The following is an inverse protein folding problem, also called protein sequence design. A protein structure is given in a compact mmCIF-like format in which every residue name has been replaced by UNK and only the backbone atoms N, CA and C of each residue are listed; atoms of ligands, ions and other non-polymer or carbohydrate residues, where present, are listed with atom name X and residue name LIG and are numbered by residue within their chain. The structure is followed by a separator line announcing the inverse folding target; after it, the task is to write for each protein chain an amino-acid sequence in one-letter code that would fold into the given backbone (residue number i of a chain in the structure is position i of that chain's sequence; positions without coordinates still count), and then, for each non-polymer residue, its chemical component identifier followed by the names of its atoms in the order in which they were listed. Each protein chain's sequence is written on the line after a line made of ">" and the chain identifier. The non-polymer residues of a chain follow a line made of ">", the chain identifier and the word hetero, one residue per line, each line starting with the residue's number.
data_IF_521953919646
#
_entry.id   IF_521953919646
#
_cell.length_a   1.000
_cell.length_b   1.000
_cell.length_c   1.000
_cell.angle_alpha   90.00
_cell.angle_beta   90.00
_cell.angle_gamma   90.00
#
_symmetry.space_group_name_H-M   'P 1'
#
loop_
_entity.id
_entity.type
_entity.pdbx_description
1 polymer ?
#
# COMPACT_ATOMS: atom_id res chain seq x y z
N UNK A 1 -16.04 15.85 -54.59
CA UNK A 1 -14.59 15.15 -53.84
C UNK A 1 -14.29 14.26 -52.95
N UNK A 2 -13.86 12.97 -53.39
CA UNK A 2 -13.64 12.13 -52.75
C UNK A 2 -13.06 12.44 -51.33
N UNK A 3 -13.61 11.95 -51.06
CA UNK A 3 -13.33 11.96 -49.04
C UNK A 3 -11.60 11.36 -48.79
N UNK A 4 -10.68 12.22 -49.00
CA UNK A 4 -9.18 11.82 -48.86
C UNK A 4 -8.89 11.56 -46.98
N UNK A 5 -9.79 10.84 -46.39
CA UNK A 5 -9.37 10.64 -44.76
C UNK A 5 -8.32 9.66 -45.03
N UNK A 6 -6.97 9.41 -44.82
CA UNK A 6 -5.91 8.14 -44.62
C UNK A 6 -5.77 8.06 -43.56
N UNK A 7 -6.22 6.61 -43.14
CA UNK A 7 -5.86 6.24 -41.83
C UNK A 7 -4.33 6.43 -41.33
N UNK A 8 -3.69 5.62 -40.49
CA UNK A 8 -2.23 6.18 -39.95
C UNK A 8 -1.84 4.86 -40.67
N UNK A 9 -2.45 3.65 -41.18
CA UNK A 9 -1.96 2.30 -41.77
C UNK A 9 -1.95 2.60 -43.38
N UNK A 10 -2.94 3.75 -43.83
CA UNK A 10 -2.49 4.02 -45.05
C UNK A 10 -1.41 4.85 -45.72
N UNK A 11 -0.92 5.88 -44.87
CA UNK A 11 -0.55 6.60 -44.41
C UNK A 11 1.18 5.90 -44.64
N UNK A 12 1.23 4.76 -43.60
CA UNK A 12 2.04 3.98 -43.66
C UNK A 12 2.51 3.32 -45.11
N UNK A 13 1.69 2.59 -45.74
CA UNK A 13 1.61 2.14 -46.72
C UNK A 13 2.09 3.41 -47.89
N UNK A 14 1.60 4.09 -48.77
CA UNK A 14 2.52 5.34 -49.08
C UNK A 14 3.20 5.55 -48.94
N UNK A 15 3.88 5.99 -47.69
CA UNK A 15 5.37 6.37 -47.35
C UNK A 15 6.39 5.12 -47.75
N UNK A 16 5.92 3.80 -47.94
CA UNK A 16 7.19 2.57 -47.89
C UNK A 16 6.32 1.84 -49.22
N UNK A 17 5.35 2.30 -50.02
CA UNK A 17 5.10 1.65 -51.33
C UNK A 17 6.45 1.65 -52.41
N UNK A 18 6.54 0.40 -52.93
CA UNK A 18 7.86 0.08 -53.72
C UNK A 18 7.80 0.75 -55.03
N UNK A 19 6.65 1.20 -55.27
CA UNK A 19 6.46 1.75 -56.91
C UNK A 19 6.35 3.43 -56.68
N UNK A 20 6.47 3.61 -55.99
CA UNK A 20 6.83 5.24 -55.86
C UNK A 20 7.01 5.90 -54.41
N UNK A 21 8.00 5.86 -54.05
CA UNK A 21 8.47 5.88 -52.33
C UNK A 21 8.43 7.51 -52.23
N UNK A 22 7.42 8.06 -51.46
CA UNK A 22 7.49 10.25 -51.10
C UNK A 22 8.63 9.72 -50.07
N UNK A 23 9.51 10.53 -50.11
CA UNK A 23 9.91 10.92 -49.21
C UNK A 23 9.72 11.65 -48.06
N UNK A 24 8.20 12.04 -48.09
CA UNK A 24 7.89 12.68 -46.64
C UNK A 24 5.90 12.51 -46.81
N UNK A 25 5.62 11.67 -46.15
CA UNK A 25 4.27 11.68 -45.78
C UNK A 25 3.85 12.41 -44.37
N UNK A 26 2.42 13.12 -44.63
CA UNK A 26 1.76 13.59 -43.27
C UNK A 26 0.28 13.37 -42.99
N UNK A 27 -0.15 12.77 -42.05
CA UNK A 27 -1.49 12.42 -42.15
C UNK A 27 -2.38 13.93 -41.83
N UNK A 28 -3.44 13.68 -41.76
CA UNK A 28 -4.41 14.77 -41.39
C UNK A 28 -4.30 15.23 -39.79
N UNK A 29 -4.09 14.18 -39.13
CA UNK A 29 -3.90 13.89 -37.52
C UNK A 29 -2.54 14.76 -37.14
N UNK A 30 -1.33 15.15 -38.22
CA UNK A 30 -0.07 15.32 -37.92
C UNK A 30 0.79 14.17 -37.76
N UNK A 31 0.34 13.09 -38.06
CA UNK A 31 1.71 12.28 -38.01
C UNK A 31 2.53 12.51 -39.40
N UNK A 32 3.67 12.14 -39.13
CA UNK A 32 4.46 12.08 -40.05
C UNK A 32 5.51 10.79 -40.44
N UNK A 33 5.89 10.31 -41.79
CA UNK A 33 6.23 9.39 -42.12
C UNK A 33 7.55 9.53 -43.30
N UNK A 34 8.89 9.90 -42.71
CA UNK A 34 9.90 9.84 -43.62
C UNK A 34 10.42 8.49 -43.77
N UNK A 35 11.13 8.66 -45.37
CA UNK A 35 11.94 7.45 -45.38
C UNK A 35 13.76 6.88 -45.08
N UNK A 36 13.97 8.01 -43.96
CA UNK A 36 14.53 7.76 -43.02
C UNK A 36 14.09 6.75 -41.64
N UNK A 37 13.18 5.81 -42.09
CA UNK A 37 12.65 5.33 -41.02
C UNK A 37 11.97 6.23 -39.88
N UNK A 38 12.28 7.56 -40.07
CA UNK A 38 11.37 8.48 -39.05
C UNK A 38 10.20 8.41 -38.70
N UNK A 39 9.69 8.50 -38.20
CA UNK A 39 7.62 8.53 -37.86
C UNK A 39 7.49 9.28 -36.42
N UNK A 40 7.12 10.56 -36.52
CA UNK A 40 6.44 11.31 -35.64
C UNK A 40 4.77 11.67 -35.62
N UNK A 41 4.31 11.63 -34.33
CA UNK A 41 2.91 11.72 -34.27
C UNK A 41 2.08 11.14 -33.27
N UNK A 42 2.94 10.99 -31.96
CA UNK A 42 2.29 10.45 -30.68
C UNK A 42 2.02 11.99 -30.10
N UNK A 43 0.45 11.79 -29.18
CA UNK A 43 0.69 13.27 -28.29
C UNK A 43 -1.06 13.48 -29.17
N UNK A 44 -1.69 14.51 -28.18
CA UNK A 44 -3.21 14.96 -28.41
C UNK A 44 -3.32 16.01 -29.12
N UNK A 45 -1.77 16.60 -29.26
CA UNK A 45 -1.54 17.94 -30.05
C UNK A 45 -0.78 18.09 -31.22
N UNK A 46 -1.67 18.06 -32.29
CA UNK A 46 -1.07 18.37 -33.56
C UNK A 46 -0.03 19.74 -33.78
N UNK A 47 1.00 20.17 -34.57
CA UNK A 47 1.29 20.80 -34.85
C UNK A 47 1.17 22.02 -35.35
N UNK A 48 -0.18 22.49 -35.31
CA UNK A 48 -0.63 23.94 -36.10
C UNK A 48 -0.13 25.41 -36.33
N UNK A 49 -0.64 26.07 -37.13
CA UNK A 49 -0.54 27.32 -37.39
C UNK A 49 0.84 28.31 -37.80
N UNK A 50 1.38 27.28 -38.52
CA UNK A 50 2.58 27.74 -39.30
C UNK A 50 2.07 28.57 -40.77
N UNK A 51 1.37 28.04 -41.43
CA UNK A 51 -0.06 28.92 -42.35
C UNK A 51 -0.94 29.59 -42.26
N UNK A 52 -0.85 30.46 -42.82
CA UNK A 52 -1.90 31.65 -42.29
C UNK A 52 -3.58 31.03 -42.63
N UNK A 53 -4.04 29.94 -41.91
CA UNK A 53 -5.32 29.39 -41.43
C UNK A 53 -5.39 29.99 -40.60
N UNK A 54 -6.49 30.59 -39.72
CA UNK A 54 -7.05 31.10 -38.49
C UNK A 54 -7.34 30.23 -37.63
N UNK A 55 -6.64 28.81 -37.30
CA UNK A 55 -6.71 28.29 -36.21
C UNK A 55 -6.41 28.95 -34.92
N UNK A 56 -7.02 29.23 -34.35
CA UNK A 56 -6.78 29.85 -32.44
C UNK A 56 -5.78 28.65 -32.06
N UNK A 57 -4.77 28.95 -31.99
CA UNK A 57 -3.56 28.32 -31.38
C UNK A 57 -3.92 28.24 -29.99
N UNK A 58 -4.58 27.11 -29.44
CA UNK A 58 -4.52 26.78 -27.89
C UNK A 58 -3.67 27.41 -27.21
N UNK A 59 -3.30 28.84 -27.29
CA UNK A 59 -2.08 29.92 -26.22
C UNK A 59 -2.71 29.38 -24.91
N UNK A 60 -1.73 28.81 -24.18
CA UNK A 60 -2.01 28.40 -22.72
C UNK A 60 -1.79 29.85 -22.51
N UNK A 61 -2.57 30.58 -21.64
CA UNK A 61 -2.57 31.71 -20.82
C UNK A 61 -1.46 31.49 -19.84
N UNK A 62 -0.66 32.80 -19.13
CA UNK A 62 0.12 32.44 -18.16
C UNK A 62 -0.66 32.82 -16.75
N UNK A 63 -2.14 32.92 -16.97
CA UNK A 63 -3.06 32.42 -15.50
C UNK A 63 -3.34 31.03 -15.48
N UNK A 64 -3.40 31.05 -16.93
CA UNK A 64 -3.75 29.11 -16.58
C UNK A 64 -2.53 27.92 -16.02
N UNK A 65 -1.62 28.31 -16.30
CA UNK A 65 0.08 27.76 -15.70
C UNK A 65 -0.16 28.29 -14.53
N UNK A 66 -0.34 29.58 -14.06
CA UNK A 66 -0.25 29.91 -12.76
C UNK A 66 -1.41 29.30 -11.44
N UNK A 67 -2.19 29.47 -12.48
CA UNK A 67 -3.28 27.69 -11.39
C UNK A 67 -2.99 26.81 -11.18
N UNK A 68 -2.46 25.88 -12.40
CA UNK A 68 -2.14 24.62 -12.67
C UNK A 68 -0.63 24.45 -11.40
N UNK A 69 0.16 25.52 -11.36
CA UNK A 69 1.35 25.38 -10.77
C UNK A 69 0.81 25.62 -9.20
N UNK A 70 -0.52 26.39 -8.97
CA UNK A 70 -0.57 26.35 -7.21
C UNK A 70 -1.75 25.31 -7.35
N UNK A 71 -2.37 24.38 -7.93
CA UNK A 71 -2.88 23.48 -7.91
C UNK A 71 -1.93 22.07 -7.47
N UNK A 72 -1.13 22.21 -8.29
CA UNK A 72 0.27 21.04 -8.13
C UNK A 72 0.51 21.58 -6.61
N UNK A 73 0.88 22.30 -6.28
CA UNK A 73 1.60 22.74 -4.99
C UNK A 73 0.67 22.45 -3.67
N UNK A 74 -0.63 22.57 -4.05
CA UNK A 74 -1.36 22.38 -2.87
C UNK A 74 -1.44 20.42 -2.81
N UNK A 75 -1.43 20.00 -4.30
CA UNK A 75 -1.49 18.62 -4.02
C UNK A 75 -0.11 18.00 -3.34
N UNK A 76 0.95 18.42 -3.58
CA UNK A 76 2.23 18.19 -3.38
C UNK A 76 1.89 18.04 -1.35
N UNK A 77 1.99 19.45 -0.76
CA UNK A 77 1.47 19.64 0.36
C UNK A 77 0.27 18.50 1.05
N UNK A 78 -0.72 18.24 0.61
CA UNK A 78 -1.85 17.33 0.84
C UNK A 78 -0.60 15.58 0.68
N UNK A 79 -0.18 15.04 -0.27
CA UNK A 79 0.92 14.04 -0.38
C UNK A 79 1.41 13.67 1.08
N UNK A 80 2.48 15.30 0.85
CA UNK A 80 3.43 14.98 2.17
C UNK A 80 2.57 15.08 3.80
N UNK A 81 1.48 15.48 3.78
CA UNK A 81 0.45 15.45 5.21
C UNK A 81 0.17 13.75 4.88
N UNK A 82 -0.07 13.61 4.11
CA UNK A 82 -0.80 11.69 3.97
C UNK A 82 0.81 10.47 4.61
N UNK A 83 1.81 10.94 3.78
CA UNK A 83 2.75 10.19 3.92
C UNK A 83 3.36 10.67 5.27
N UNK A 84 3.55 11.61 6.27
CA UNK A 84 3.97 11.82 7.66
C UNK A 84 2.89 11.38 8.43
N UNK A 85 1.46 11.09 7.98
CA UNK A 85 0.72 10.45 8.80
C UNK A 85 0.65 8.80 8.81
N UNK A 86 0.53 8.53 7.68
CA UNK A 86 1.23 7.07 7.25
C UNK A 86 2.97 6.90 8.13
N UNK A 87 3.67 7.77 8.29
CA UNK A 87 4.76 7.22 8.84
C UNK A 87 4.11 6.96 10.84
N UNK A 88 3.70 8.05 11.19
CA UNK A 88 3.12 7.86 12.25
C UNK A 88 3.00 7.17 12.95
N UNK A 89 1.74 6.22 12.01
CA UNK A 89 0.58 5.52 12.42
C UNK A 89 1.41 4.22 12.75
N UNK A 90 2.64 3.77 11.45
CA UNK A 90 3.34 2.80 11.75
C UNK A 90 4.27 2.74 12.46
N UNK A 91 4.59 4.20 13.06
CA UNK A 91 5.56 4.24 14.21
C UNK A 91 4.83 3.65 15.39
N UNK A 92 3.50 4.23 15.44
CA UNK A 92 2.49 3.60 16.67
C UNK A 92 2.44 2.40 16.20
N UNK A 93 2.06 1.82 15.46
CA UNK A 93 1.31 0.32 15.41
C UNK A 93 2.56 -0.82 15.78
N UNK A 94 3.76 -0.50 15.68
CA UNK A 94 5.27 -1.57 15.66
C UNK A 94 5.34 -1.01 16.98
N UNK A 95 5.19 0.01 17.59
CA UNK A 95 5.04 0.20 19.55
C UNK A 95 4.20 -0.24 19.98
N UNK A 96 2.90 -0.77 19.76
CA UNK A 96 1.70 -1.30 20.14
C UNK A 96 2.36 -2.77 20.00
N UNK A 97 2.90 -3.34 18.97
CA UNK A 97 3.04 -4.60 18.68
C UNK A 97 3.87 -5.35 19.63
N UNK A 98 5.27 -4.45 20.00
CA UNK A 98 6.37 -4.81 20.64
C UNK A 98 5.56 -4.34 22.27
N UNK A 99 4.46 -3.83 22.56
CA UNK A 99 3.70 -3.83 23.67
C UNK A 99 3.17 -4.47 24.24
N UNK A 100 2.15 -5.51 22.79
CA UNK A 100 1.55 -6.79 23.27
C UNK A 100 2.42 -7.90 22.84
N UNK A 101 3.46 -7.92 22.55
CA UNK A 101 4.74 -9.66 22.71
C UNK A 101 5.19 -9.16 24.12
N UNK A 102 5.19 -8.20 24.95
CA UNK A 102 5.72 -8.06 26.00
C UNK A 102 4.63 -8.21 27.28
N UNK A 103 3.55 -7.94 26.75
CA UNK A 103 2.27 -8.12 27.84
C UNK A 103 1.93 -9.41 27.62
N UNK A 104 1.85 -10.55 26.30
CA UNK A 104 2.09 -11.57 25.94
C UNK A 104 2.93 -12.64 27.01
N UNK A 105 4.03 -12.13 26.81
CA UNK A 105 5.07 -12.57 27.83
C UNK A 105 4.73 -12.55 29.49
N UNK A 106 4.57 -11.72 29.78
CA UNK A 106 4.13 -11.40 31.40
C UNK A 106 3.25 -12.39 31.73
N UNK A 107 2.07 -12.46 31.13
CA UNK A 107 0.99 -12.90 31.36
C UNK A 107 1.29 -14.57 31.64
N UNK A 108 1.98 -15.07 30.40
CA UNK A 108 2.78 -16.28 30.24
C UNK A 108 3.14 -16.63 32.09
N UNK A 109 4.44 -15.67 32.02
CA UNK A 109 4.74 -15.75 33.19
C UNK A 109 4.10 -16.18 34.69
N UNK A 110 3.37 -15.17 34.93
CA UNK A 110 2.27 -14.90 36.20
C UNK A 110 1.41 -16.78 35.97
N UNK A 111 0.71 -16.78 34.52
CA UNK A 111 0.23 -18.04 34.45
C UNK A 111 1.21 -19.01 35.28
N UNK A 112 2.38 -19.05 34.84
CA UNK A 112 3.36 -20.30 35.63
C UNK A 112 3.59 -20.23 36.95
N UNK A 113 3.54 -18.83 37.67
CA UNK A 113 3.98 -18.78 39.14
C UNK A 113 2.38 -18.90 39.60
N UNK A 114 1.41 -18.94 39.12
CA UNK A 114 0.21 -19.14 39.89
C UNK A 114 -0.36 -20.72 39.58
N UNK A 115 0.64 -21.59 38.14
CA UNK A 115 0.27 -22.79 38.57
C UNK A 115 1.53 -23.83 39.80
N UNK A 116 2.44 -22.87 39.29
CA UNK A 116 3.46 -23.55 41.08
C UNK A 116 2.97 -22.97 42.25
N UNK A 117 2.16 -22.24 42.49
CA UNK A 117 1.41 -21.90 43.94
C UNK A 117 0.49 -22.94 44.07
N UNK A 118 -0.07 -23.26 42.79
CA UNK A 118 -1.25 -23.74 43.14
C UNK A 118 -0.87 -25.82 43.57
N UNK A 119 -0.30 -25.97 43.10
CA UNK A 119 0.64 -27.67 42.75
C UNK A 119 1.57 -27.25 44.86
N UNK A 120 2.37 -26.37 44.55
CA UNK A 120 2.72 -25.86 46.52
C UNK A 120 1.35 -26.39 47.30
N UNK A 121 0.51 -25.50 46.74
CA UNK A 121 -0.78 -25.63 48.13
C UNK A 121 -1.50 -27.19 48.22
N UNK A 122 -1.81 -27.53 46.77
CA UNK A 122 -1.74 -29.12 47.13
C UNK A 122 -1.17 -29.68 48.01
N UNK A 123 -0.18 -29.87 47.55
CA UNK A 123 0.72 -31.07 48.39
C UNK A 123 0.75 -30.04 49.63
N UNK A 124 0.62 -29.67 49.91
CA UNK A 124 0.60 -29.15 51.72
C UNK A 124 -1.06 -29.26 52.31
N UNK A 125 -1.65 -29.61 51.74
CA UNK A 125 -3.01 -30.23 51.35
C UNK A 125 -3.67 -31.52 51.95
N UNK A 126 -2.73 -32.76 50.86
CA UNK A 126 -2.49 -33.61 51.25
C UNK A 126 -2.02 -34.30 52.64
N UNK A 127 -1.00 -33.62 52.89
CA UNK A 127 0.12 -33.67 53.95
C UNK A 127 -0.91 -33.41 56.06
N UNK A 128 -1.51 -32.31 55.49
CA UNK A 128 -2.49 -32.02 56.31
C UNK A 128 -3.72 -33.06 56.57
N UNK A 129 -4.10 -33.79 55.28
CA UNK A 129 -4.87 -34.60 55.82
C UNK A 129 -4.81 -35.44 56.34
N UNK A 130 -3.28 -36.78 56.01
CA UNK A 130 -2.84 -37.75 56.43
C UNK A 130 -2.58 -36.94 58.35
N UNK A 131 -2.30 -35.68 58.31
CA UNK A 131 -1.72 -35.67 59.79
C UNK A 131 -3.13 -35.31 60.60
N UNK A 132 -4.43 -35.04 59.51
CA UNK A 132 -5.70 -35.31 60.53
C UNK A 132 -6.02 -36.68 60.92
N UNK A 133 -5.66 -37.53 59.85
CA UNK A 133 -6.54 -38.87 60.07
C UNK A 133 -5.61 -38.99 61.27
N UNK A 134 -3.97 -39.13 61.14
CA UNK A 134 -3.31 -39.77 62.14
C UNK A 134 -3.70 -39.44 63.73
N UNK A 135 -4.01 -37.69 63.30
CA UNK A 135 -4.56 -37.35 65.23
C UNK A 135 -5.95 -37.76 65.62
N UNK A 136 -6.96 -38.11 64.77
CA UNK A 136 -7.96 -38.70 65.13
C UNK A 136 -7.90 -40.05 64.90
N UNK A 137 -6.63 -40.99 64.62
CA UNK A 137 -6.40 -42.78 64.88
C UNK A 137 -5.87 -42.13 66.57
N UNK A 138 -4.90 -41.79 66.93
CA UNK A 138 -4.52 -41.42 68.41
C UNK A 138 -5.66 -41.48 69.61
N UNK A 139 -6.41 -40.50 69.12
CA UNK A 139 -7.88 -40.21 69.77
C UNK A 139 -8.46 -40.88 70.04
N UNK A 140 -9.08 -42.00 68.71
CA UNK A 140 -9.22 -43.56 68.97
C UNK A 140 -8.83 -44.57 70.34
N UNK A 141 -7.42 -44.56 69.31
CA UNK A 141 -6.15 -45.40 70.70
C UNK A 141 -6.58 -44.92 72.11
N UNK A 142 -6.36 -43.85 72.40
CA UNK A 142 -6.68 -42.90 73.81
C UNK A 142 -8.27 -43.24 74.64
N UNK A 143 -9.24 -43.53 73.72
CA UNK A 143 -10.18 -43.54 74.38
C UNK A 143 -10.73 -45.29 74.60
N UNK A 144 -9.87 -45.84 73.74
CA UNK A 144 -10.35 -47.43 73.68
C UNK A 144 -9.00 -47.61 74.84
N UNK A 145 -8.44 -47.14 75.58
CA UNK A 145 -7.55 -47.72 76.88
C UNK A 145 -8.00 -47.18 78.02
N UNK A 146 -8.96 -46.14 77.83
CA UNK A 146 -9.65 -45.22 79.29
C UNK A 146 -10.89 -45.46 79.46
N UNK A 147 -11.39 -46.87 78.60
CA UNK A 147 -12.86 -47.41 78.94
C UNK A 147 -12.31 -48.92 78.84
#
# INVERSE_FOLDING_TARGET
>A
MPNLHWSHDEATRIAYSGNKEFRRVVTLDGALFETSGTMSGGGSKPHGGKMGTSIPVASVSGGAVANAEKELSLMVEKLNSIRQRIAEEVQCYQASEKAIAILEMELAKSQKETYKHIYEAAAAMDLLDISVKFLIIESKAYDSIIS
#
